data_IF_291524214173
#
_entry.id   IF_291524214173
#
_cell.length_a   1.000
_cell.length_b   1.000
_cell.length_c   1.000
_cell.angle_alpha   90.00
_cell.angle_beta   90.00
_cell.angle_gamma   90.00
#
_symmetry.space_group_name_H-M   'P 1'
#
loop_
_entity.id
_entity.type
_entity.pdbx_description
1 polymer ?
#
# COMPACT_ATOMS: atom_id res chain seq x y z
N UNK A 1 5.22 -17.46 12.81
CA UNK A 1 4.21 -17.59 11.85
C UNK A 1 4.58 -16.22 11.10
N UNK A 2 4.72 -16.46 9.69
CA UNK A 2 5.25 -15.19 8.87
C UNK A 2 4.27 -14.61 8.64
N UNK A 3 4.33 -13.20 8.66
CA UNK A 3 3.18 -12.10 8.64
C UNK A 3 3.44 -11.96 6.96
N UNK A 4 2.87 -11.15 5.78
CA UNK A 4 2.51 -11.01 4.94
C UNK A 4 2.36 -9.07 4.72
N UNK A 5 2.88 -8.71 4.14
CA UNK A 5 3.19 -6.67 3.73
C UNK A 5 1.76 -6.86 2.85
N UNK A 6 1.46 -5.69 2.74
CA UNK A 6 -0.14 -6.00 1.99
C UNK A 6 -0.38 -4.29 1.69
N UNK A 7 -0.32 -3.89 0.52
CA UNK A 7 -0.49 -2.87 0.15
C UNK A 7 -1.78 -2.03 0.85
N UNK A 8 -2.14 -1.16 1.61
CA UNK A 8 -2.82 -0.49 2.58
C UNK A 8 -3.94 -0.15 1.55
N UNK A 9 -3.72 0.70 0.60
CA UNK A 9 -4.94 1.04 -0.07
C UNK A 9 -5.89 -0.41 -0.48
N UNK A 10 -5.36 -1.85 -0.51
CA UNK A 10 -5.84 -2.94 -0.62
C UNK A 10 -7.35 -3.30 0.70
N UNK A 11 -6.68 -2.92 1.56
CA UNK A 11 -7.56 -2.94 3.29
C UNK A 11 -8.34 -2.29 3.20
N UNK A 12 -8.28 -0.90 2.86
CA UNK A 12 -9.62 0.25 2.39
C UNK A 12 -9.22 1.31 3.06
N UNK A 13 -7.10 1.33 3.20
CA UNK A 13 -7.13 3.23 4.06
C UNK A 13 -6.68 3.71 2.96
N UNK A 14 -7.52 5.19 2.64
CA UNK A 14 -7.51 6.42 1.92
C UNK A 14 -5.75 6.17 1.60
N UNK A 15 -5.06 6.08 1.25
CA UNK A 15 -3.78 6.46 0.99
C UNK A 15 -3.08 6.50 -0.50
N UNK A 16 -4.06 5.98 -1.44
CA UNK A 16 -3.91 6.12 -2.71
C UNK A 16 -3.51 7.97 -3.03
N UNK A 17 -3.41 8.06 -3.76
CA UNK A 17 -2.59 9.27 -4.52
C UNK A 17 -3.80 10.50 -5.29
N UNK A 18 -5.30 9.88 -4.96
CA UNK A 18 -6.32 10.27 -5.50
C UNK A 18 -6.68 10.38 -4.00
N UNK A 19 -6.36 10.15 -2.64
CA UNK A 19 -6.99 10.15 -1.68
C UNK A 19 -8.40 9.07 -1.34
N UNK A 20 -8.03 7.85 -2.48
CA UNK A 20 -8.81 6.78 -2.09
C UNK A 20 -8.48 5.70 -1.80
N UNK A 21 -9.26 5.01 -1.94
CA UNK A 21 -9.09 3.09 -1.51
C UNK A 21 -9.27 2.72 -2.24
N UNK A 22 -8.85 1.69 -2.50
CA UNK A 22 -9.05 -0.02 -3.77
C UNK A 22 -8.85 -1.01 -2.66
N UNK A 23 -9.89 -1.23 -1.73
CA UNK A 23 -10.39 -2.25 -0.77
C UNK A 23 -11.00 -3.36 -2.42
N UNK A 24 -10.22 -4.57 -2.12
CA UNK A 24 -10.02 -5.92 -2.91
C UNK A 24 -10.88 -6.44 -2.23
N UNK A 25 -10.74 -7.02 -1.57
CA UNK A 25 -11.52 -8.58 -1.17
C UNK A 25 -11.76 -8.41 0.28
N UNK A 26 -12.66 -8.67 0.55
CA UNK A 26 -13.57 -8.75 2.03
C UNK A 26 -13.04 -9.94 3.25
N UNK A 27 -12.50 -10.94 2.34
CA UNK A 27 -11.26 -11.75 3.19
C UNK A 27 -10.14 -11.06 4.36
N UNK A 28 -9.77 -9.89 3.56
CA UNK A 28 -8.51 -9.04 4.11
C UNK A 28 -8.68 -9.04 5.08
N UNK A 29 -10.30 -8.51 5.75
CA UNK A 29 -10.59 -8.66 6.99
C UNK A 29 -10.28 -9.22 7.74
N UNK A 30 -10.38 -10.79 7.91
CA UNK A 30 -10.04 -11.85 8.59
C UNK A 30 -9.01 -12.49 8.77
N UNK A 31 -8.12 -11.76 7.74
CA UNK A 31 -6.60 -12.19 7.77
C UNK A 31 -5.90 -10.86 8.59
N UNK A 32 -6.31 -9.84 8.62
CA UNK A 32 -6.05 -8.67 9.36
C UNK A 32 -6.28 -9.12 10.99
N UNK A 33 -7.89 -9.81 11.35
CA UNK A 33 -8.06 -9.84 12.82
C UNK A 33 -6.93 -11.02 12.80
N UNK A 34 -6.68 -12.22 12.14
CA UNK A 34 -5.99 -13.27 12.69
C UNK A 34 -4.49 -13.06 12.43
N UNK A 35 -4.18 -11.40 12.14
CA UNK A 35 -2.72 -10.72 12.60
C UNK A 35 -1.77 -11.09 11.49
N UNK A 36 -1.96 -11.89 10.34
CA UNK A 36 -1.19 -12.28 9.34
C UNK A 36 -1.10 -11.26 8.70
N UNK A 37 -1.83 -10.08 8.01
CA UNK A 37 -1.29 -8.94 7.30
C UNK A 37 -0.79 -7.97 7.97
N UNK A 38 0.03 -6.96 7.12
CA UNK A 38 0.57 -5.92 7.99
C UNK A 38 0.41 -4.88 6.83
N UNK A 39 -0.62 -3.58 6.65
CA UNK A 39 -0.70 -2.72 5.89
C UNK A 39 0.75 -2.10 5.83
N UNK A 40 0.97 -1.72 4.55
CA UNK A 40 2.14 -0.96 4.32
C UNK A 40 1.51 -0.22 2.81
N UNK A 41 2.35 1.20 2.81
CA UNK A 41 2.18 2.02 1.78
C UNK A 41 3.41 2.68 1.31
N UNK A 42 4.35 2.52 1.00
CA UNK A 42 5.74 2.70 0.68
C UNK A 42 5.72 4.48 0.14
N UNK A 43 4.99 4.73 -0.47
CA UNK A 43 4.66 5.72 -1.08
C UNK A 43 4.69 7.09 0.08
N UNK A 44 3.80 6.32 1.34
CA UNK A 44 3.67 7.35 2.45
C UNK A 44 4.07 7.26 3.15
N UNK A 45 4.80 6.17 3.42
CA UNK A 45 6.17 5.92 4.59
C UNK A 45 7.45 6.76 4.15
N UNK A 46 7.40 6.37 2.80
CA UNK A 46 8.32 7.65 2.27
C UNK A 46 8.38 8.63 1.73
N UNK A 47 7.82 9.46 2.68
CA UNK A 47 7.43 10.42 2.86
C UNK A 47 6.49 11.88 1.95
N UNK A 48 5.95 10.83 1.23
CA UNK A 48 4.96 11.49 0.11
C UNK A 48 3.54 11.89 0.75
N UNK A 49 2.98 12.86 0.61
CA UNK A 49 1.47 13.13 0.66
C UNK A 49 0.22 12.45 0.55
N UNK A 50 -0.67 12.94 1.14
CA UNK A 50 -1.96 12.67 0.34
C UNK A 50 -2.93 14.01 0.54
N UNK A 51 -3.30 14.09 -0.28
CA UNK A 51 -3.17 13.62 -1.77
C UNK A 51 -1.73 14.22 -2.66
N UNK A 52 -1.69 13.02 -3.41
CA UNK A 52 -0.31 13.79 -4.72
C UNK A 52 -0.70 13.17 -5.68
N UNK A 53 0.23 13.99 -6.67
CA UNK A 53 0.49 13.45 -8.12
C UNK A 53 0.82 12.25 -8.21
N UNK A 54 -0.13 11.89 -9.62
CA UNK A 54 0.37 10.75 -10.37
C UNK A 54 1.69 10.63 -10.47
N UNK A 55 2.60 9.17 -10.10
CA UNK A 55 3.92 9.56 -10.86
C UNK A 55 3.65 8.06 -11.49
N UNK A 56 5.29 7.91 -12.34
CA UNK A 56 5.52 6.61 -13.14
C UNK A 56 6.88 6.39 -13.25
N UNK A 57 7.62 5.40 -13.21
CA UNK A 57 8.93 5.19 -13.16
C UNK A 57 9.54 5.28 -14.83
N UNK A 58 10.73 6.13 -14.93
CA UNK A 58 11.12 6.11 -16.17
C UNK A 58 12.28 6.09 -16.34
N UNK A 59 12.80 4.65 -16.99
CA UNK A 59 14.13 4.56 -17.55
C UNK A 59 14.96 3.81 -16.45
N UNK A 60 14.13 3.43 -15.01
CA UNK A 60 14.89 2.15 -14.46
C UNK A 60 13.40 0.90 -13.69
N UNK A 61 13.91 0.82 -12.56
CA UNK A 61 13.18 0.04 -11.56
C UNK A 61 13.69 0.18 -10.37
N UNK A 62 12.68 -0.70 -9.69
CA UNK A 62 12.92 -0.40 -8.15
C UNK A 62 14.12 -1.32 -7.43
N UNK A 63 14.51 -2.07 -8.24
CA UNK A 63 15.89 -2.68 -8.06
C UNK A 63 16.96 -1.72 -8.25
N UNK A 64 16.67 -0.58 -8.95
CA UNK A 64 17.93 0.70 -9.24
C UNK A 64 17.98 1.12 -7.96
N UNK A 65 17.07 1.36 -7.14
CA UNK A 65 16.73 2.11 -5.78
C UNK A 65 17.64 1.54 -4.57
N UNK A 66 18.35 2.65 -4.07
CA UNK A 66 20.06 2.12 -2.91
C UNK A 66 19.85 2.38 -1.61
#
# INVERSE_FOLDING_TARGET
MSKILISACLLGYGVRYDAQSKRYDPRFSLLMDAGLLLPVCPEVDGGLSVPRLPAEIVGGDGVDVV
#
